data_IF_194008630128
#
_entry.id   IF_194008630128
#
_cell.length_a   1.000
_cell.length_b   1.000
_cell.length_c   1.000
_cell.angle_alpha   90.00
_cell.angle_beta   90.00
_cell.angle_gamma   90.00
#
_symmetry.space_group_name_H-M   'P 1'
#
loop_
_entity.id
_entity.type
_entity.pdbx_description
1 polymer ?
#
# COMPACT_ATOMS: atom_id res chain seq x y z
N UNK A 1 -41.55 -3.36 -17.82
CA UNK A 1 -41.21 -2.70 -16.84
C UNK A 1 -42.64 -1.92 -16.39
N UNK A 2 -43.48 -1.92 -15.60
CA UNK A 2 -44.86 -2.02 -14.70
C UNK A 2 -44.58 -0.41 -14.49
N UNK A 3 -45.90 0.12 -14.86
CA UNK A 3 -45.92 1.90 -14.15
C UNK A 3 -46.20 1.41 -12.66
N UNK A 4 -45.77 0.24 -11.82
CA UNK A 4 -46.01 0.69 -10.73
C UNK A 4 -43.88 0.66 -10.21
N UNK A 5 -43.20 0.35 -11.18
CA UNK A 5 -42.25 0.72 -10.52
C UNK A 5 -41.71 1.86 -10.73
N UNK A 6 -41.89 2.75 -11.71
CA UNK A 6 -42.18 4.29 -12.12
C UNK A 6 -42.46 5.09 -10.57
N UNK A 7 -43.82 4.82 -10.13
CA UNK A 7 -44.61 5.10 -8.88
C UNK A 7 -43.56 5.49 -7.67
N UNK A 8 -43.03 3.84 -7.07
CA UNK A 8 -42.12 3.88 -6.29
C UNK A 8 -40.60 4.83 -6.51
N UNK A 9 -40.15 4.63 -7.55
CA UNK A 9 -38.79 5.66 -7.78
C UNK A 9 -39.32 6.95 -7.75
N UNK A 10 -40.05 7.49 -8.55
CA UNK A 10 -40.42 9.30 -7.46
C UNK A 10 -40.97 9.85 -6.53
N UNK A 11 -41.86 8.54 -5.66
CA UNK A 11 -41.90 9.05 -4.23
C UNK A 11 -40.89 8.91 -3.27
N UNK A 12 -39.68 8.08 -3.26
CA UNK A 12 -38.60 8.19 -2.92
C UNK A 12 -37.78 9.22 -3.20
N UNK A 13 -37.40 9.54 -4.45
CA UNK A 13 -36.72 10.99 -5.27
C UNK A 13 -37.35 12.24 -4.41
N UNK A 14 -38.65 12.51 -4.42
CA UNK A 14 -38.95 13.84 -4.07
C UNK A 14 -39.27 13.95 -2.23
N UNK A 15 -38.95 12.90 -1.51
CA UNK A 15 -38.68 12.96 0.19
C UNK A 15 -36.81 13.68 0.26
N UNK A 16 -36.61 13.36 -0.80
CA UNK A 16 -34.88 13.52 -0.59
C UNK A 16 -34.50 15.09 -0.52
N UNK A 17 -35.16 15.83 -1.27
CA UNK A 17 -35.12 17.27 -1.83
C UNK A 17 -35.20 18.21 -0.66
N UNK A 18 -36.53 18.01 0.16
CA UNK A 18 -37.00 19.07 0.64
C UNK A 18 -36.31 18.60 2.38
N UNK A 19 -35.41 17.90 2.91
CA UNK A 19 -35.32 17.53 4.19
C UNK A 19 -33.74 18.31 4.63
N UNK A 20 -32.72 18.66 3.90
CA UNK A 20 -31.77 18.82 4.17
C UNK A 20 -31.19 20.35 4.03
N UNK A 21 -31.27 21.23 5.44
CA UNK A 21 -31.18 22.55 5.27
C UNK A 21 -29.04 22.57 5.51
N UNK A 22 -28.97 23.71 5.59
CA UNK A 22 -27.43 24.14 4.90
C UNK A 22 -26.47 23.56 6.39
N UNK A 23 -27.04 23.09 7.10
CA UNK A 23 -26.03 23.21 8.47
C UNK A 23 -25.48 21.74 9.16
N UNK A 24 -25.49 21.08 8.37
CA UNK A 24 -24.76 19.30 8.87
C UNK A 24 -23.51 19.01 8.21
N UNK A 25 -23.04 20.01 7.47
CA UNK A 25 -21.80 19.57 7.43
C UNK A 25 -20.59 19.35 8.34
N UNK A 26 -20.79 20.23 9.74
CA UNK A 26 -19.77 20.52 10.59
C UNK A 26 -20.00 18.99 11.73
N UNK A 27 -21.06 18.82 12.21
CA UNK A 27 -21.39 17.62 13.09
C UNK A 27 -21.05 16.49 12.37
N UNK A 28 -21.16 15.80 11.67
CA UNK A 28 -20.49 14.90 10.73
C UNK A 28 -18.77 15.34 10.83
N UNK A 29 -18.04 16.05 10.62
CA UNK A 29 -16.61 16.39 10.76
C UNK A 29 -15.77 16.57 12.48
N UNK A 30 -17.52 16.85 13.50
CA UNK A 30 -16.67 16.38 14.80
C UNK A 30 -16.93 15.25 14.85
N UNK A 31 -17.77 14.25 14.39
CA UNK A 31 -17.94 13.00 14.72
C UNK A 31 -16.83 12.09 14.20
N UNK A 32 -16.89 12.05 12.84
CA UNK A 32 -15.56 11.57 12.10
C UNK A 32 -14.13 12.03 13.25
N UNK A 33 -14.06 13.38 13.08
CA UNK A 33 -12.63 13.72 13.95
C UNK A 33 -12.62 12.90 15.43
N UNK A 34 -13.76 13.28 16.21
CA UNK A 34 -13.72 12.13 17.79
C UNK A 34 -13.24 11.14 17.31
N UNK A 35 -13.72 9.90 16.20
CA UNK A 35 -13.50 8.57 15.87
C UNK A 35 -12.02 8.01 15.54
N UNK A 36 -11.32 9.40 14.63
CA UNK A 36 -9.92 9.82 14.57
C UNK A 36 -8.82 10.02 15.71
N UNK A 37 -9.33 10.86 17.05
CA UNK A 37 -8.96 10.79 18.45
C UNK A 37 -8.85 9.74 18.79
N UNK A 38 -9.74 8.72 18.56
CA UNK A 38 -10.07 7.60 19.50
C UNK A 38 -8.61 6.78 18.99
N UNK A 39 -9.04 6.34 17.74
CA UNK A 39 -8.40 5.04 16.82
C UNK A 39 -6.92 6.04 17.45
N UNK A 40 -6.11 7.21 17.28
CA UNK A 40 -4.97 7.94 16.98
C UNK A 40 -4.38 7.57 18.56
N UNK A 41 -5.95 7.90 19.86
CA UNK A 41 -5.25 7.42 21.05
C UNK A 41 -4.61 5.92 21.25
N UNK A 42 -5.97 4.93 20.78
CA UNK A 42 -5.95 3.61 20.40
C UNK A 42 -4.50 2.98 20.10
N UNK A 43 -3.60 3.34 18.94
CA UNK A 43 -2.64 3.34 18.41
C UNK A 43 -1.44 3.61 19.02
N UNK A 44 -1.39 5.03 19.90
CA UNK A 44 -0.39 5.48 20.52
C UNK A 44 -0.02 6.40 19.41
N UNK A 45 -0.59 6.87 18.16
CA UNK A 45 -0.01 8.03 17.44
C UNK A 45 -0.90 9.02 17.25
N UNK A 46 0.02 10.07 17.01
CA UNK A 46 -0.55 11.77 16.46
C UNK A 46 -1.31 11.60 15.40
N UNK A 47 -2.69 12.08 15.49
CA UNK A 47 -3.72 12.11 14.73
C UNK A 47 -3.66 13.03 13.57
N UNK A 48 -2.31 13.95 13.87
CA UNK A 48 -1.67 14.65 12.68
C UNK A 48 -1.58 13.59 11.10
N UNK A 49 -1.03 12.34 11.42
CA UNK A 49 -0.58 11.51 10.47
C UNK A 49 -1.87 10.90 9.87
N UNK A 50 -3.00 10.91 10.63
CA UNK A 50 -4.51 11.01 9.73
C UNK A 50 -4.84 11.91 9.14
N UNK A 51 -4.66 11.61 7.53
CA UNK A 51 -5.33 12.88 6.16
C UNK A 51 -6.51 11.54 6.28
N UNK A 52 -7.92 12.71 6.75
CA UNK A 52 -9.29 12.51 5.97
C UNK A 52 -9.73 13.25 5.43
N UNK A 53 -9.80 13.37 3.33
CA UNK A 53 -10.34 13.65 2.65
C UNK A 53 -11.64 13.04 2.49
N UNK A 54 -12.47 14.33 2.84
CA UNK A 54 -14.10 14.26 2.00
C UNK A 54 -14.44 13.86 0.92
N UNK A 55 -14.35 13.66 0.04
CA UNK A 55 -14.43 13.19 -1.44
C UNK A 55 -16.44 12.75 -1.49
N UNK A 56 -17.35 13.84 -1.31
CA UNK A 56 -18.93 13.60 -1.93
C UNK A 56 -19.55 12.54 -1.17
N UNK A 57 -20.56 13.13 0.32
CA UNK A 57 -21.75 13.18 0.42
C UNK A 57 -22.29 11.25 0.63
N UNK A 58 -21.72 10.93 1.55
CA UNK A 58 -22.10 9.80 2.25
C UNK A 58 -22.45 9.92 3.75
N UNK A 59 -24.07 10.29 3.91
CA UNK A 59 -24.25 10.61 5.49
C UNK A 59 -23.76 9.25 5.95
N UNK A 60 -23.67 9.69 7.39
CA UNK A 60 -23.32 8.60 8.76
C UNK A 60 -24.58 8.39 9.54
N UNK A 61 -25.62 8.02 9.68
CA UNK A 61 -26.52 8.31 10.18
C UNK A 61 -26.29 7.49 12.00
N UNK A 62 -26.72 8.05 13.04
CA UNK A 62 -26.29 7.64 14.42
C UNK A 62 -26.77 6.39 14.55
N UNK A 63 -25.65 5.44 14.17
CA UNK A 63 -26.05 3.32 14.66
C UNK A 63 -24.80 3.81 15.69
N UNK A 64 -24.66 3.83 17.02
CA UNK A 64 -24.06 3.14 18.15
C UNK A 64 -23.89 1.60 17.17
N UNK A 65 -23.38 1.49 16.15
CA UNK A 65 -22.74 -0.75 15.79
C UNK A 65 -21.77 -0.17 16.62
N UNK A 66 -21.01 -1.00 16.68
CA UNK A 66 -19.50 -1.37 17.34
C UNK A 66 -18.80 -1.57 15.80
N UNK A 67 -18.83 -0.43 15.51
CA UNK A 67 -17.81 -0.25 14.19
C UNK A 67 -16.11 -0.66 14.62
N UNK A 68 -16.23 -1.62 13.49
CA UNK A 68 -14.87 -2.27 13.67
C UNK A 68 -13.80 -1.35 12.57
N UNK A 69 -12.89 -1.07 13.36
CA UNK A 69 -12.23 0.32 12.78
C UNK A 69 -10.70 -0.55 12.39
N UNK A 70 -10.52 -1.09 11.22
CA UNK A 70 -9.07 -1.50 10.64
C UNK A 70 -8.55 -0.33 10.39
N UNK A 71 -7.16 -0.59 10.26
CA UNK A 71 -6.05 -0.08 10.15
C UNK A 71 -5.17 -0.56 8.51
N UNK A 72 -4.82 0.39 7.63
CA UNK A 72 -3.75 0.17 6.39
C UNK A 72 -3.12 0.93 6.20
N UNK A 73 -1.94 0.49 6.15
CA UNK A 73 -0.69 1.28 6.12
C UNK A 73 -0.55 1.83 4.43
N UNK A 74 -0.40 3.41 4.30
CA UNK A 74 -0.33 3.39 2.47
C UNK A 74 1.26 4.17 2.35
N UNK A 75 2.45 3.27 2.34
CA UNK A 75 3.35 3.81 2.36
C UNK A 75 4.09 4.60 1.06
N UNK A 76 4.66 5.59 1.02
CA UNK A 76 5.55 6.30 0.09
C UNK A 76 4.84 7.26 -1.13
N UNK A 77 3.08 7.03 -0.74
CA UNK A 77 2.64 7.54 -1.50
C UNK A 77 2.41 8.90 -1.42
N UNK A 78 2.48 10.07 -2.36
CA UNK A 78 2.14 10.86 -2.43
C UNK A 78 0.92 11.46 -2.22
N UNK A 79 0.24 12.86 -2.57
CA UNK A 79 -0.57 13.93 -2.01
C UNK A 79 -1.95 12.83 -2.27
N UNK A 80 -2.81 12.30 -1.21
CA UNK A 80 -3.85 12.24 -1.92
C UNK A 80 -4.57 12.86 -3.05
N UNK A 81 -4.97 12.26 -3.62
CA UNK A 81 -5.67 12.47 -4.62
C UNK A 81 -7.32 12.08 -5.32
N UNK A 82 -8.14 12.66 -5.23
CA UNK A 82 -9.51 11.88 -6.03
C UNK A 82 -9.32 10.76 -7.12
N UNK A 83 -9.66 9.58 -6.55
CA UNK A 83 -9.64 8.65 -7.59
C UNK A 83 -8.01 7.41 -7.21
N UNK A 84 -7.43 7.70 -6.26
CA UNK A 84 -6.26 7.03 -5.75
C UNK A 84 -6.57 6.17 -4.73
N UNK A 85 -5.78 5.45 -4.60
CA UNK A 85 -5.87 3.68 -3.60
C UNK A 85 -6.74 3.94 -2.76
N UNK A 86 -5.88 5.34 -1.68
CA UNK A 86 -7.18 5.52 -0.58
C UNK A 86 -8.01 6.40 -0.82
N UNK A 87 -8.29 6.97 -1.71
CA UNK A 87 -9.86 7.55 -1.74
C UNK A 87 -10.91 6.55 -2.18
N UNK A 88 -10.09 5.25 -2.99
CA UNK A 88 -10.81 3.91 -3.24
C UNK A 88 -11.48 3.18 -2.26
N UNK A 89 -10.48 2.50 -1.12
CA UNK A 89 -10.08 1.80 -0.14
C UNK A 89 -11.55 2.37 1.05
N UNK A 90 -11.31 3.51 1.38
CA UNK A 90 -12.44 4.28 2.29
C UNK A 90 -14.00 4.27 1.45
N UNK A 91 -13.83 4.77 -0.08
CA UNK A 91 -14.98 4.99 -0.59
C UNK A 91 -16.01 3.08 -0.36
N UNK A 92 -15.23 2.43 -0.82
CA UNK A 92 -15.59 0.68 -0.94
C UNK A 92 -15.89 0.32 0.49
N UNK A 93 -14.91 0.60 1.67
CA UNK A 93 -14.99 0.22 3.28
C UNK A 93 -16.40 0.52 3.86
N UNK A 94 -16.72 1.66 2.97
CA UNK A 94 -18.03 2.62 3.46
C UNK A 94 -19.17 2.19 3.02
N UNK A 95 -19.17 1.48 2.11
CA UNK A 95 -20.16 0.61 1.61
C UNK A 95 -20.28 -0.57 1.80
N UNK A 96 -19.82 -1.29 2.22
CA UNK A 96 -19.86 -2.91 3.16
C UNK A 96 -20.15 -1.81 4.50
N UNK A 97 -20.40 -1.38 5.07
CA UNK A 97 -20.62 -0.49 6.36
C UNK A 97 -19.43 -0.79 7.47
N UNK A 98 -18.73 -0.89 7.53
CA UNK A 98 -17.19 -0.46 8.15
C UNK A 98 -16.62 0.48 7.63
N UNK A 99 -15.67 0.71 8.42
CA UNK A 99 -14.13 1.85 8.01
C UNK A 99 -12.95 0.76 7.90
N UNK A 100 -12.38 1.46 7.19
CA UNK A 100 -10.59 0.93 6.85
C UNK A 100 -9.52 2.52 6.75
N UNK A 101 -9.53 2.81 8.09
CA UNK A 101 -8.48 3.95 8.06
C UNK A 101 -7.44 3.81 7.31
N UNK A 102 -6.73 4.58 6.22
CA UNK A 102 -5.81 4.48 5.47
C UNK A 102 -4.61 5.65 5.89
N UNK A 103 -3.52 5.13 6.90
CA UNK A 103 -2.54 6.10 7.39
C UNK A 103 -1.45 6.30 6.39
N UNK A 104 -0.99 7.27 5.90
CA UNK A 104 -0.24 7.70 5.40
C UNK A 104 1.34 7.80 6.19
N UNK A 105 2.01 6.84 5.93
CA UNK A 105 3.68 6.54 6.11
C UNK A 105 4.99 6.54 5.62
N UNK A 106 5.31 7.73 5.76
CA UNK A 106 6.31 8.49 4.64
C UNK A 106 7.70 8.87 5.15
N UNK A 107 8.96 9.31 5.19
CA UNK A 107 10.22 9.92 5.57
C UNK A 107 9.89 11.22 6.17
N UNK A 108 8.83 12.31 5.61
CA UNK A 108 8.29 13.05 6.45
C UNK A 108 7.52 13.21 7.62
N UNK A 109 7.40 11.91 8.23
CA UNK A 109 6.09 11.82 8.88
C UNK A 109 6.26 11.57 10.47
N UNK A 110 7.42 12.93 10.97
CA UNK A 110 7.81 12.82 11.96
C UNK A 110 8.45 11.25 12.44
N UNK A 111 8.38 11.32 14.12
CA UNK A 111 9.28 10.04 14.74
C UNK A 111 8.27 8.76 14.00
N UNK A 112 7.41 8.82 14.64
CA UNK A 112 6.60 7.24 14.08
C UNK A 112 6.69 7.18 12.61
N UNK A 113 5.99 8.42 11.89
CA UNK A 113 5.85 8.08 10.40
C UNK A 113 7.14 8.15 9.53
N UNK A 114 8.43 8.51 9.63
CA UNK A 114 9.21 8.23 9.42
C UNK A 114 10.54 6.77 9.26
N UNK A 115 9.71 5.85 7.93
CA UNK A 115 10.53 4.45 7.96
C UNK A 115 11.79 4.72 7.68
N UNK A 116 12.85 5.64 7.76
CA UNK A 116 13.82 4.94 7.59
C UNK A 116 14.60 5.43 9.31
N UNK A 117 13.67 5.53 10.08
CA UNK A 117 14.35 5.07 11.12
C UNK A 117 13.33 3.90 11.56
N UNK A 118 14.65 3.10 12.67
CA UNK A 118 14.59 1.67 12.68
C UNK A 118 13.47 1.70 13.70
N UNK A 119 13.42 2.71 14.79
CA UNK A 119 12.17 2.96 16.00
C UNK A 119 10.66 2.87 14.79
N UNK A 120 10.77 3.76 13.86
CA UNK A 120 9.26 3.81 13.19
C UNK A 120 8.60 2.37 12.99
N UNK A 121 10.07 1.68 12.37
CA UNK A 121 9.03 0.60 11.54
C UNK A 121 9.54 -0.92 12.54
N UNK A 122 10.22 -0.50 13.72
CA UNK A 122 9.89 -1.72 14.81
C UNK A 122 8.23 -1.50 15.17
N UNK A 123 8.18 0.06 15.21
CA UNK A 123 6.64 0.01 16.14
C UNK A 123 5.70 -0.30 14.78
N UNK A 124 5.67 -0.10 13.90
CA UNK A 124 4.40 -0.27 12.80
C UNK A 124 4.34 -1.99 12.33
N UNK A 125 5.56 -2.93 12.82
CA UNK A 125 5.95 -4.33 12.79
C UNK A 125 4.99 -4.60 14.10
N UNK A 126 5.55 -3.79 14.98
CA UNK A 126 4.28 -4.02 16.27
C UNK A 126 2.91 -4.34 16.14
N UNK A 127 2.68 -3.36 15.28
CA UNK A 127 0.93 -2.82 15.15
C UNK A 127 0.29 -3.99 14.08
N UNK A 128 1.35 -4.26 13.16
CA UNK A 128 1.34 -5.19 12.22
C UNK A 128 0.94 -6.43 13.08
N UNK A 129 2.21 -6.65 13.92
CA UNK A 129 1.82 -8.28 15.09
C UNK A 129 0.49 -8.27 15.74
N UNK A 130 0.23 -6.82 16.39
CA UNK A 130 -0.85 -7.41 17.04
C UNK A 130 -1.75 -7.18 16.28
N UNK A 131 -2.24 -7.01 15.38
CA UNK A 131 -3.34 -7.15 14.14
C UNK A 131 -3.88 -5.98 14.58
N UNK A 132 -2.99 -5.06 14.92
CA UNK A 132 -3.95 -3.36 14.70
C UNK A 132 -3.90 -2.72 13.15
N UNK A 133 -2.80 -3.06 12.49
CA UNK A 133 -2.47 -2.88 10.97
C UNK A 133 -3.00 -4.29 10.19
N UNK A 134 -4.09 -4.25 9.78
CA UNK A 134 -4.47 -5.19 8.39
C UNK A 134 -3.83 -4.88 7.34
N UNK A 135 -3.13 -4.05 7.09
CA UNK A 135 -2.81 -4.00 5.44
C UNK A 135 -1.64 -3.01 5.17
N UNK A 136 -1.26 -3.29 4.00
CA UNK A 136 0.17 -2.46 3.85
C UNK A 136 -0.13 -2.17 2.03
N UNK A 137 -0.41 -1.02 1.61
CA UNK A 137 0.32 -0.58 0.24
C UNK A 137 1.44 0.40 0.04
N UNK A 138 2.49 -0.33 -0.82
CA UNK A 138 3.29 0.37 -0.57
C UNK A 138 3.81 0.53 -2.34
N UNK A 139 4.68 1.90 -2.81
CA UNK A 139 4.90 2.46 -3.98
C UNK A 139 7.05 3.14 -3.33
N UNK A 140 7.23 1.81 -3.05
CA UNK A 140 8.80 2.23 -2.70
C UNK A 140 9.72 2.94 -3.24
N UNK A 141 10.36 3.75 -3.47
CA UNK A 141 11.21 5.07 -4.19
C UNK A 141 12.04 4.38 -4.81
N UNK A 142 11.36 4.28 -6.32
CA UNK A 142 12.45 3.92 -7.22
C UNK A 142 13.04 4.58 -8.23
N UNK A 143 12.97 5.90 -7.99
CA UNK A 143 14.16 6.90 -8.92
C UNK A 143 15.46 6.33 -8.64
N UNK A 144 15.82 5.42 -7.86
CA UNK A 144 17.19 4.84 -7.70
C UNK A 144 17.26 3.50 -8.76
N UNK A 145 16.16 3.14 -9.72
CA UNK A 145 16.62 2.01 -10.14
C UNK A 145 16.21 1.70 -11.69
N UNK A 146 16.28 3.31 -12.31
CA UNK A 146 16.04 2.94 -13.64
C UNK A 146 17.23 2.22 -14.49
N UNK A 147 17.29 1.45 -15.40
CA UNK A 147 18.26 0.75 -16.19
C UNK A 147 17.29 1.14 -17.74
N UNK A 148 16.15 1.58 -17.98
CA UNK A 148 15.24 2.08 -19.20
C UNK A 148 15.47 3.33 -19.40
N UNK A 149 15.62 3.67 -20.79
CA UNK A 149 15.39 5.22 -21.26
C UNK A 149 14.32 5.93 -21.32
N UNK A 150 13.59 5.55 -20.73
CA UNK A 150 12.13 6.50 -20.82
C UNK A 150 12.05 7.38 -19.54
N UNK A 151 13.44 7.63 -18.88
CA UNK A 151 13.50 8.81 -17.58
C UNK A 151 13.84 9.88 -18.80
N UNK A 152 12.87 11.06 -19.37
CA UNK A 152 13.76 11.90 -19.92
C UNK A 152 14.99 12.71 -18.79
N UNK A 153 16.18 12.32 -19.61
CA UNK A 153 17.50 13.23 -19.47
C UNK A 153 18.26 13.67 -17.98
N UNK A 154 17.09 13.22 -17.15
CA UNK A 154 17.51 13.76 -15.51
C UNK A 154 18.06 13.56 -14.39
N UNK A 155 17.47 11.75 -14.17
CA UNK A 155 18.61 11.54 -13.04
C UNK A 155 19.36 9.93 -13.25
N UNK A 156 20.52 10.09 -12.86
CA UNK A 156 21.52 9.41 -12.98
C UNK A 156 21.02 8.08 -12.13
N UNK A 157 20.62 6.49 -12.46
CA UNK A 157 20.26 5.51 -11.85
C UNK A 157 21.36 5.18 -10.68
N UNK A 158 21.05 5.03 -9.35
CA UNK A 158 21.97 4.18 -8.12
C UNK A 158 22.13 3.30 -8.07
N UNK A 159 21.33 2.77 -8.66
CA UNK A 159 21.36 1.16 -8.64
C UNK A 159 21.19 0.39 -9.94
N UNK A 160 21.84 -1.13 -10.19
CA UNK A 160 21.23 -2.07 -11.10
C UNK A 160 20.89 -3.44 -10.68
N UNK A 161 20.57 -3.81 -11.53
CA UNK A 161 20.34 -5.31 -11.56
C UNK A 161 21.19 -6.43 -10.38
N UNK A 162 22.66 -6.15 -11.21
CA UNK A 162 23.79 -6.50 -10.59
C UNK A 162 24.16 -5.92 -8.96
N UNK A 163 24.07 -4.91 -9.30
CA UNK A 163 23.94 -3.65 -7.58
C UNK A 163 23.67 -3.33 -6.97
N UNK A 164 22.15 -4.31 -6.35
CA UNK A 164 21.34 -3.94 -6.01
C UNK A 164 21.55 -3.15 -4.87
N UNK A 165 22.54 -2.82 -4.23
CA UNK A 165 22.32 -1.53 -2.63
C UNK A 165 23.01 -0.48 -3.14
N UNK A 166 24.08 -0.37 -4.17
CA UNK A 166 24.10 1.02 -4.82
C UNK A 166 25.24 0.74 -6.00
N UNK A 167 25.57 1.72 -6.99
CA UNK A 167 26.61 1.61 -8.03
C UNK A 167 27.89 1.94 -7.64
N UNK A 168 28.76 1.02 -7.86
CA UNK A 168 30.36 1.34 -7.58
C UNK A 168 30.53 3.21 -7.94
N UNK A 169 31.49 4.18 -7.18
CA UNK A 169 31.80 5.12 -7.68
C UNK A 169 30.60 6.74 -7.60
N UNK A 170 29.30 6.08 -6.64
CA UNK A 170 28.32 7.25 -6.54
C UNK A 170 29.18 7.88 -5.63
N UNK A 171 28.75 9.17 -6.22
CA UNK A 171 28.67 10.55 -5.27
C UNK A 171 28.13 10.65 -4.27
N UNK A 172 28.63 10.86 -3.04
CA UNK A 172 27.94 10.95 -1.41
C UNK A 172 26.74 11.32 -1.25
N UNK A 173 26.04 12.40 -2.18
CA UNK A 173 25.00 12.74 -2.26
C UNK A 173 23.96 11.23 -2.90
N UNK A 174 24.76 10.86 -4.03
CA UNK A 174 23.87 9.76 -4.47
C UNK A 174 23.60 8.57 -3.75
N UNK A 175 25.18 8.23 -3.03
CA UNK A 175 25.21 7.13 -1.71
C UNK A 175 23.92 7.26 -0.49
N UNK A 176 23.57 8.19 -0.14
CA UNK A 176 22.76 9.02 0.88
C UNK A 176 21.60 8.53 -0.05
N UNK A 177 21.07 8.86 -0.75
CA UNK A 177 19.79 8.78 -1.53
C UNK A 177 19.26 6.90 -1.85
N UNK A 178 20.55 6.35 -2.21
CA UNK A 178 20.65 4.43 -2.07
C UNK A 178 20.22 4.20 -0.50
N UNK A 179 21.08 4.60 0.43
CA UNK A 179 21.00 4.37 1.60
C UNK A 179 19.18 4.70 2.14
N UNK A 180 18.85 5.80 1.85
CA UNK A 180 17.61 6.08 2.25
C UNK A 180 16.59 4.98 1.67
N UNK A 181 16.72 4.83 -0.07
CA UNK A 181 15.83 4.10 -0.50
C UNK A 181 15.87 2.46 -0.31
N UNK A 182 17.20 1.96 -0.18
CA UNK A 182 17.66 0.58 0.86
C UNK A 182 16.60 0.63 2.05
N UNK A 183 17.17 1.76 2.61
CA UNK A 183 16.07 1.57 4.42
C UNK A 183 14.75 1.33 3.71
N UNK A 184 13.99 2.17 3.15
CA UNK A 184 12.42 1.97 3.16
C UNK A 184 11.78 1.02 2.28
N UNK A 185 12.28 0.24 1.26
CA UNK A 185 12.22 -0.72 0.87
C UNK A 185 12.64 -2.31 1.91
N UNK A 186 13.95 -1.72 2.70
CA UNK A 186 13.56 -3.16 3.54
C UNK A 186 12.25 -2.92 4.57
N UNK A 187 12.11 -1.62 5.06
CA UNK A 187 10.87 -1.29 5.72
C UNK A 187 9.46 -2.24 5.12
N UNK A 188 9.65 -1.70 4.07
CA UNK A 188 8.46 -2.60 3.29
C UNK A 188 8.28 -3.77 3.58
N UNK A 189 9.06 -4.68 2.77
CA UNK A 189 9.24 -6.30 3.07
C UNK A 189 9.11 -6.51 4.48
N UNK A 190 9.67 -5.67 5.59
CA UNK A 190 9.57 -6.24 6.69
C UNK A 190 8.28 -6.20 7.09
N UNK A 191 7.36 -5.30 6.96
CA UNK A 191 5.94 -4.87 7.37
C UNK A 191 4.91 -6.06 6.34
N UNK A 192 5.23 -6.59 5.26
CA UNK A 192 4.94 -7.15 4.58
C UNK A 192 4.91 -9.04 4.76
N UNK A 193 6.39 -9.05 5.36
CA UNK A 193 6.80 -10.14 5.99
C UNK A 193 5.97 -10.79 7.25
N UNK A 194 5.71 -9.31 8.22
CA UNK A 194 5.11 -9.70 9.29
C UNK A 194 3.35 -10.25 9.16
N UNK A 195 2.77 -9.10 8.10
CA UNK A 195 1.20 -9.42 7.81
C UNK A 195 1.22 -10.57 6.91
N UNK A 196 2.13 -11.13 6.19
CA UNK A 196 2.07 -12.30 5.97
C UNK A 196 1.92 -13.78 6.85
N UNK A 197 2.94 -13.57 7.70
CA UNK A 197 2.57 -14.55 8.84
C UNK A 197 1.24 -14.47 10.08
N UNK A 198 1.03 -12.79 10.27
CA UNK A 198 -0.65 -12.33 10.66
C UNK A 198 -1.88 -12.67 10.04
N UNK A 199 -1.85 -13.24 8.72
CA UNK A 199 -2.43 -13.51 8.17
C UNK A 199 -3.45 -12.20 7.46
N UNK A 200 -2.51 -11.03 7.74
CA UNK A 200 -2.81 -9.83 7.18
C UNK A 200 -2.92 -9.49 5.23
N UNK A 201 -3.06 -8.79 4.67
CA UNK A 201 -2.77 -8.64 3.39
C UNK A 201 -2.22 -7.09 3.12
N UNK A 202 -2.02 -7.24 1.61
CA UNK A 202 -1.10 -6.08 1.13
C UNK A 202 -0.05 -6.34 -0.26
N UNK A 203 0.09 -5.38 -1.07
CA UNK A 203 0.67 -5.17 -2.35
C UNK A 203 1.82 -4.24 -2.10
N UNK A 204 2.98 -4.02 -2.89
CA UNK A 204 4.20 -3.35 -3.35
C UNK A 204 3.77 -2.84 -4.79
N UNK A 205 4.15 -1.89 -5.29
CA UNK A 205 4.06 -1.56 -6.61
C UNK A 205 5.86 -0.83 -6.68
N UNK A 206 5.78 -1.57 -7.91
CA UNK A 206 7.34 -1.17 -8.25
C UNK A 206 6.97 -1.27 -10.24
N UNK A 207 8.12 -0.45 -10.81
CA UNK A 207 8.42 -0.84 -12.36
C UNK A 207 9.16 -2.35 -12.11
N UNK A 208 8.38 -3.14 -13.54
CA UNK A 208 8.83 -4.22 -13.64
C UNK A 208 9.93 -5.19 -13.53
N UNK A 209 10.63 -4.24 -14.16
CA UNK A 209 12.17 -3.89 -14.23
C UNK A 209 13.44 -3.91 -13.11
N UNK A 210 12.53 -3.48 -11.96
CA UNK A 210 12.78 -2.58 -10.79
C UNK A 210 13.66 -3.67 -9.70
N UNK A 211 14.21 -3.42 -9.58
CA UNK A 211 15.73 -4.39 -8.61
C UNK A 211 15.29 -4.46 -7.46
N UNK A 212 14.29 -4.24 -6.76
CA UNK A 212 13.80 -5.00 -5.92
C UNK A 212 12.87 -6.20 -5.63
N UNK A 213 12.65 -6.64 -6.75
CA UNK A 213 11.95 -8.19 -7.42
C UNK A 213 13.51 -8.47 -7.10
N UNK A 214 14.38 -8.35 -7.68
CA UNK A 214 16.16 -9.21 -7.45
C UNK A 214 16.14 -9.44 -5.96
N UNK A 215 16.14 -8.83 -5.42
CA UNK A 215 16.36 -8.95 -3.65
C UNK A 215 16.05 -10.47 -2.77
N UNK A 216 16.60 -11.41 -2.61
CA UNK A 216 16.51 -12.58 -1.93
C UNK A 216 14.95 -12.15 -0.88
N UNK A 217 15.25 -11.43 -0.12
CA UNK A 217 13.78 -11.15 0.50
C UNK A 217 11.93 -11.56 -0.10
N UNK A 218 12.60 -10.89 -1.60
CA UNK A 218 11.77 -10.79 -1.87
C UNK A 218 11.20 -12.14 -2.95
N UNK A 219 12.27 -12.33 -3.65
CA UNK A 219 12.43 -13.81 -4.19
C UNK A 219 12.34 -14.73 -3.00
N UNK A 220 12.38 -14.94 -2.10
CA UNK A 220 11.68 -16.02 -1.21
C UNK A 220 10.02 -15.83 -0.27
N UNK A 221 9.90 -14.83 -0.65
CA UNK A 221 8.43 -14.06 -0.22
C UNK A 221 7.43 -14.71 -1.39
N UNK A 222 7.68 -14.57 -2.77
CA UNK A 222 7.28 -15.85 -3.43
C UNK A 222 7.08 -16.54 -3.86
N UNK A 223 7.96 -17.38 -2.96
CA UNK A 223 7.86 -18.87 -2.46
C UNK A 223 6.63 -18.98 -1.83
N UNK A 224 6.10 -18.33 -1.10
CA UNK A 224 4.63 -18.55 -0.28
C UNK A 224 3.51 -18.49 -1.45
N UNK A 225 2.58 -19.55 -1.18
CA UNK A 225 1.30 -19.98 -1.17
C UNK A 225 0.61 -18.92 -1.20
N UNK A 226 0.56 -17.21 -0.45
CA UNK A 226 -0.38 -16.87 -0.68
C UNK A 226 0.48 -15.30 -1.12
N UNK A 227 1.67 -15.18 -1.45
CA UNK A 227 2.11 -14.09 -2.19
C UNK A 227 2.02 -14.60 -3.81
N UNK A 228 1.57 -13.73 -4.85
CA UNK A 228 1.57 -13.48 -5.74
C UNK A 228 2.45 -12.48 -6.64
N UNK A 229 2.77 -12.57 -7.70
CA UNK A 229 3.37 -11.50 -8.81
C UNK A 229 2.47 -11.45 -9.91
N UNK A 230 2.46 -9.92 -10.53
CA UNK A 230 1.46 -10.02 -11.63
C UNK A 230 2.14 -8.56 -12.12
N UNK A 231 2.25 -9.12 -13.68
CA UNK A 231 2.62 -7.21 -14.39
C UNK A 231 1.30 -6.60 -14.77
N UNK A 232 1.38 -5.45 -14.97
CA UNK A 232 0.24 -4.42 -15.78
C UNK A 232 0.87 -3.59 -16.53
N UNK A 233 0.65 -3.33 -17.58
CA UNK A 233 0.89 -2.36 -18.24
C UNK A 233 -0.31 -1.08 -18.00
N UNK A 234 0.36 0.00 -17.43
CA UNK A 234 0.35 1.05 -17.20
C UNK A 234 0.46 2.50 -18.04
N UNK A 235 -0.87 3.12 -18.39
CA UNK A 235 -0.28 4.33 -19.66
C UNK A 235 -1.61 4.39 -20.76
N UNK A 236 -1.46 5.65 -20.71
CA UNK A 236 -2.40 5.98 -22.32
C UNK A 236 -1.68 5.21 -23.15
N UNK A 237 -2.12 4.84 -24.45
CA UNK A 237 -1.62 4.26 -25.91
C UNK A 237 -1.64 5.48 -26.81
N UNK A 238 -2.43 6.89 -26.14
CA UNK A 238 -2.34 7.68 -26.74
C UNK A 238 -1.22 8.86 -26.80
N UNK A 239 -0.85 8.86 -25.53
CA UNK A 239 1.07 9.34 -25.32
C UNK A 239 2.28 8.89 -25.50
N UNK A 240 2.11 7.45 -25.71
CA UNK A 240 3.40 6.91 -26.28
C UNK A 240 4.09 6.28 -25.10
N UNK A 241 3.30 6.69 -23.63
CA UNK A 241 4.41 6.59 -22.34
C UNK A 241 3.43 5.23 -21.74
N UNK A 242 3.90 4.06 -22.47
CA UNK A 242 3.19 2.46 -21.44
C UNK A 242 4.69 2.34 -20.77
N UNK A 243 4.39 1.81 -19.05
CA UNK A 243 4.85 1.50 -18.55
C UNK A 243 4.53 0.50 -17.66
N UNK A 244 5.50 -1.01 -18.26
CA UNK A 244 5.15 -2.11 -17.25
C UNK A 244 5.66 -2.00 -15.99
N UNK A 245 4.41 -2.00 -15.28
CA UNK A 245 4.28 -2.14 -13.62
C UNK A 245 4.16 -3.70 -12.73
N UNK A 246 5.02 -3.71 -12.05
CA UNK A 246 4.88 -5.18 -11.30
C UNK A 246 4.07 -4.70 -9.79
N UNK A 247 3.11 -5.69 -9.44
CA UNK A 247 2.64 -5.96 -8.14
C UNK A 247 3.00 -7.46 -7.70
N UNK A 248 3.71 -7.32 -6.41
CA UNK A 248 3.84 -8.18 -5.68
C UNK A 248 2.57 -7.84 -4.41
N UNK A 249 1.68 -9.36 -4.44
CA UNK A 249 0.53 -9.48 -3.73
C UNK A 249 0.23 -10.47 -2.88
N UNK A 250 -0.02 -9.69 -1.43
CA UNK A 250 -0.19 -10.97 -0.19
C UNK A 250 -1.90 -10.84 -0.18
N UNK A 251 -2.12 -12.03 0.02
CA UNK A 251 -3.81 -12.66 -0.38
C UNK A 251 -4.69 -11.97 -0.77
N UNK A 252 -4.37 -11.82 -2.16
CA UNK A 252 -5.03 -10.38 -3.26
C UNK A 252 -5.08 -11.92 -4.60
N UNK A 253 -5.12 -13.29 -5.03
CA UNK A 253 -5.08 -14.04 -5.43
C UNK A 253 -6.92 -13.89 -6.65
N UNK A 254 -7.91 -12.82 -6.08
CA UNK A 254 -8.52 -12.92 -6.90
C UNK A 254 -8.65 -11.87 -7.56
N UNK A 255 -7.95 -10.46 -7.44
CA UNK A 255 -7.45 -9.58 -7.96
C UNK A 255 -6.17 -9.63 -8.85
N UNK A 256 -5.41 -11.23 -8.60
CA UNK A 256 -4.24 -11.37 -9.51
C UNK A 256 -5.18 -12.18 -10.66
N UNK A 257 -6.45 -12.96 -10.57
CA UNK A 257 -7.14 -13.00 -11.60
C UNK A 257 -7.61 -12.37 -12.46
N UNK A 258 -8.34 -11.48 -11.97
CA UNK A 258 -9.48 -10.31 -12.33
C UNK A 258 -8.41 -9.10 -13.48
N UNK A 259 -6.79 -9.60 -12.44
CA UNK A 259 -5.93 -8.45 -13.38
C UNK A 259 -5.42 -9.22 -14.83
N UNK A 260 -5.27 -10.23 -14.62
CA UNK A 260 -4.58 -11.22 -16.02
C UNK A 260 -6.13 -11.35 -16.90
N UNK A 261 -6.90 -11.70 -16.59
CA UNK A 261 -8.30 -11.82 -17.21
C UNK A 261 -9.13 -10.58 -17.80
N UNK A 262 -9.06 -9.37 -17.11
CA UNK A 262 -9.24 -8.25 -17.82
C UNK A 262 -8.40 -7.56 -18.84
N UNK A 263 -7.18 -8.14 -18.96
CA UNK A 263 -5.76 -7.65 -20.03
C UNK A 263 -5.76 -8.70 -20.94
N UNK A 264 -6.37 -9.91 -21.05
CA UNK A 264 -6.01 -10.95 -21.97
C UNK A 264 -7.20 -10.74 -23.03
N UNK A 265 -8.80 -10.11 -22.46
CA UNK A 265 -9.56 -9.60 -23.84
C UNK A 265 -9.75 -8.56 -24.66
N UNK A 266 -8.32 -8.06 -24.52
CA UNK A 266 -8.29 -6.42 -25.64
C UNK A 266 -6.93 -6.37 -26.38
N UNK A 267 -5.90 -7.64 -26.54
CA UNK A 267 -4.85 -7.17 -27.53
C UNK A 267 -4.48 -8.20 -28.27
N UNK A 268 -4.93 -8.24 -29.41
CA UNK A 268 -4.35 -8.71 -30.89
C UNK A 268 -2.89 -8.08 -31.12
N UNK A 269 -2.28 -7.77 -29.65
CA UNK A 269 -0.64 -7.23 -29.48
C UNK A 269 0.50 -8.40 -29.11
N UNK A 270 1.22 -8.82 -29.65
CA UNK A 270 2.08 -10.27 -29.29
C UNK A 270 2.64 -10.39 -28.28
N UNK A 271 2.55 -9.60 -26.91
CA UNK A 271 2.90 -9.75 -25.69
C UNK A 271 2.34 -10.04 -24.67
N UNK A 272 1.19 -10.27 -24.58
CA UNK A 272 0.16 -11.50 -23.47
C UNK A 272 0.40 -9.96 -22.58
N UNK A 273 0.87 -9.22 -22.14
CA UNK A 273 0.53 -8.26 -21.03
C UNK A 273 -0.48 -7.27 -21.09
N UNK A 274 -1.71 -7.44 -19.60
CA UNK A 274 -2.60 -6.95 -19.72
C UNK A 274 -2.34 -5.34 -19.75
N UNK A 275 -3.78 -4.55 -20.40
CA UNK A 275 -3.57 -2.79 -20.86
C UNK A 275 -4.46 -2.48 -19.73
N UNK A 276 -3.81 -1.63 -18.82
CA UNK A 276 -4.96 -0.83 -18.13
C UNK A 276 -5.18 0.66 -18.47
N UNK A 277 -6.40 1.27 -19.01
CA UNK A 277 -6.81 2.35 -19.21
C UNK A 277 -6.68 2.93 -17.58
N UNK A 278 -6.18 3.80 -17.24
CA UNK A 278 -5.56 4.25 -16.16
C UNK A 278 -5.87 4.25 -15.01
N UNK A 279 -4.80 4.68 -13.96
CA UNK A 279 -4.35 4.60 -12.75
C UNK A 279 -5.66 3.99 -11.70
N UNK A 280 -6.88 4.90 -12.00
CA UNK A 280 -8.08 4.89 -11.17
C UNK A 280 -8.42 2.76 -11.32
N UNK A 281 -8.85 2.53 -12.77
CA UNK A 281 -9.59 1.25 -12.65
C UNK A 281 -8.45 0.43 -12.04
N UNK A 282 -6.61 0.70 -11.80
CA UNK A 282 -5.79 -0.37 -10.84
C UNK A 282 -6.43 -0.44 -9.39
N UNK A 283 -6.33 0.94 -8.76
CA UNK A 283 -6.51 1.22 -7.76
C UNK A 283 -8.03 1.12 -7.29
N UNK A 284 -9.19 0.75 -7.99
CA UNK A 284 -10.18 0.58 -7.69
C UNK A 284 -10.30 -1.13 -7.39
N UNK A 285 -9.66 -2.03 -8.30
CA UNK A 285 -9.46 -3.66 -8.08
C UNK A 285 -9.02 -3.29 -6.74
N UNK A 286 -7.69 -3.43 -6.76
CA UNK A 286 -7.04 -3.24 -5.91
C UNK A 286 -7.73 -2.91 -4.42
N UNK A 287 -8.55 -1.69 -4.38
CA UNK A 287 -9.08 -1.45 -3.07
C UNK A 287 -10.37 -2.33 -2.93
N UNK A 288 -11.04 -2.68 -4.10
CA UNK A 288 -12.08 -3.76 -3.74
C UNK A 288 -11.81 -5.61 -3.43
N UNK A 289 -10.64 -5.88 -3.85
CA UNK A 289 -9.39 -7.16 -3.31
C UNK A 289 -9.16 -6.99 -1.64
N UNK A 290 -8.92 -5.54 -1.26
CA UNK A 290 -8.20 -5.29 -0.01
C UNK A 290 -9.78 -5.21 0.94
N UNK A 291 -10.53 -4.88 0.44
CA UNK A 291 -12.05 -4.45 1.47
C UNK A 291 -12.63 -6.21 1.86
N UNK A 292 -12.57 -6.70 0.22
CA UNK A 292 -13.12 -7.90 0.09
C UNK A 292 -12.38 -9.06 1.23
N UNK A 293 -11.07 -8.89 1.47
CA UNK A 293 -10.25 -9.66 2.38
C UNK A 293 -10.26 -9.38 4.08
N UNK A 294 -10.74 -8.11 3.90
CA UNK A 294 -10.96 -7.63 5.28
C UNK A 294 -12.07 -7.96 5.91
N UNK A 295 -13.45 -8.21 5.15
CA UNK A 295 -14.30 -8.56 5.34
C UNK A 295 -14.43 -9.96 5.25
N UNK A 296 -13.84 -11.03 4.42
CA UNK A 296 -13.06 -12.85 4.92
C UNK A 296 -12.89 -12.38 6.07
N UNK A 297 -11.58 -11.81 6.46
CA UNK A 297 -10.88 -12.01 7.63
C UNK A 297 -12.03 -11.92 8.54
N UNK A 298 -12.81 -10.76 8.87
CA UNK A 298 -13.25 -10.43 9.83
C UNK A 298 -14.72 -11.61 9.68
N UNK A 299 -15.26 -12.11 8.88
CA UNK A 299 -16.41 -13.17 9.01
C UNK A 299 -15.27 -14.33 9.79
N UNK A 300 -14.13 -15.09 8.81
CA UNK A 300 -13.47 -15.88 9.45
C UNK A 300 -13.34 -15.63 10.98
N UNK A 301 -13.01 -14.82 11.38
CA UNK A 301 -12.61 -14.30 13.14
C UNK A 301 -13.83 -14.52 13.83
N UNK A 302 -15.13 -14.04 13.23
CA UNK A 302 -16.15 -14.05 14.26
C UNK A 302 -16.54 -16.22 14.14
N UNK A 303 -16.35 -16.25 13.09
CA UNK A 303 -16.90 -17.97 13.23
C UNK A 303 -15.43 -18.51 14.13
N UNK A 304 -14.45 -18.43 13.95
CA UNK A 304 -13.04 -19.21 14.51
C UNK A 304 -12.84 -18.32 16.07
N UNK A 305 -12.96 -17.30 16.21
CA UNK A 305 -13.01 -16.96 17.80
C UNK A 305 -13.24 -18.09 18.97
N UNK A 306 -13.87 -19.56 18.39
CA UNK A 306 -13.80 -20.55 18.97
C UNK A 306 -12.31 -21.59 18.77
N UNK A 307 -11.10 -21.38 18.24
CA UNK A 307 -10.19 -21.95 18.49
C UNK A 307 -8.78 -20.96 17.68
N UNK A 308 -8.44 -21.01 19.24
CA UNK A 308 -6.75 -20.82 18.75
C UNK A 308 -5.25 -21.69 18.75
N UNK A 309 -4.78 -21.12 17.61
CA UNK A 309 -3.01 -22.10 17.37
C UNK A 309 -2.68 -20.62 16.57
N UNK A 310 -2.01 -20.39 17.61
CA UNK A 310 -0.86 -18.72 17.20
C UNK A 310 1.18 -19.04 17.45
N UNK A 311 1.01 -20.48 17.16
CA UNK A 311 2.63 -21.13 17.37
C UNK A 311 3.84 -21.27 16.45
N UNK A 312 2.70 -21.50 15.42
CA UNK A 312 3.83 -22.27 14.41
C UNK A 312 4.46 -21.42 13.48
N UNK A 313 4.81 -20.41 13.25
CA UNK A 313 5.07 -19.20 11.99
C UNK A 313 6.30 -18.30 12.68
N UNK A 314 6.17 -18.35 14.50
CA UNK A 314 7.27 -17.81 14.55
C UNK A 314 8.95 -17.84 14.87
N UNK A 315 9.15 -19.28 14.76
CA UNK A 315 10.13 -19.74 14.67
C UNK A 315 10.95 -19.55 12.68
N UNK A 316 10.10 -19.70 11.88
CA UNK A 316 10.55 -19.68 10.71
C UNK A 316 10.97 -18.14 10.27
N UNK A 317 10.04 -17.13 10.92
CA UNK A 317 10.29 -15.78 10.53
C UNK A 317 11.29 -15.44 10.79
N UNK A 318 11.53 -15.99 12.90
CA UNK A 318 12.65 -15.49 13.22
C UNK A 318 14.10 -15.94 12.51
N UNK A 319 14.34 -17.43 11.55
CA UNK A 319 15.32 -17.48 11.27
C UNK A 319 15.40 -16.93 9.71
N UNK A 320 14.40 -16.21 9.26
CA UNK A 320 14.47 -15.46 7.97
C UNK A 320 14.67 -13.95 8.17
N UNK A 321 14.36 -13.81 9.58
CA UNK A 321 14.97 -12.43 10.24
C UNK A 321 16.81 -12.53 10.57
N UNK A 322 17.06 -13.37 10.70
CA UNK A 322 18.78 -13.59 11.12
C UNK A 322 19.27 -13.63 9.60
N UNK A 323 18.79 -13.94 8.34
CA UNK A 323 19.52 -13.92 7.38
C UNK A 323 19.43 -12.78 6.65
N UNK A 324 18.23 -11.95 7.27
CA UNK A 324 17.40 -10.48 6.76
C UNK A 324 18.76 -9.55 7.05
N UNK A 325 18.75 -10.12 8.44
CA UNK A 325 19.71 -8.88 9.16
C UNK A 325 21.50 -8.95 9.52
N UNK A 326 21.73 -10.28 8.72
CA UNK A 326 22.89 -10.60 7.67
C UNK A 326 23.46 -9.39 6.24
N UNK A 327 22.27 -9.25 6.00
CA UNK A 327 21.73 -8.50 4.94
C UNK A 327 21.87 -7.30 5.28
N UNK A 328 23.02 -6.46 6.24
CA UNK A 328 23.31 -4.85 6.65
C UNK A 328 23.91 -4.27 5.66
N UNK A 329 22.80 -3.22 5.12
CA UNK A 329 23.32 -1.95 4.00
C UNK A 329 25.03 -1.41 4.68
N UNK A 330 25.02 -1.08 5.62
CA UNK A 330 25.93 -0.50 6.70
C UNK A 330 27.27 -1.49 6.17
N UNK A 331 27.32 -2.66 5.87
CA UNK A 331 28.32 -3.28 5.32
C UNK A 331 29.12 -3.36 3.83
N UNK A 332 28.16 -3.06 3.24
CA UNK A 332 28.04 -2.24 1.68
C UNK A 332 28.82 -1.49 1.53
N UNK A 333 28.44 -0.35 2.56
CA UNK A 333 29.07 1.08 2.35
C UNK A 333 30.37 0.79 2.19
N UNK A 334 31.42 1.29 1.17
CA UNK A 334 32.85 0.94 1.17
C UNK A 334 33.67 1.94 2.15
N UNK A 335 34.43 1.44 2.73
CA UNK A 335 35.05 1.99 3.80
C UNK A 335 36.02 3.17 3.33
N UNK A 336 35.79 4.34 4.21
CA UNK A 336 36.33 5.57 4.22
C UNK A 336 37.16 5.66 2.79
N UNK A 337 36.92 5.91 1.96
CA UNK A 337 38.26 6.86 0.68
C UNK A 337 38.28 7.97 1.55
N UNK A 338 39.31 7.43 2.47
CA UNK A 338 40.28 8.90 3.00
C UNK A 338 40.58 9.36 1.66
N UNK A 339 40.22 10.69 1.39
CA UNK A 339 40.98 12.06 0.54
C UNK A 339 41.84 12.31 1.42
N UNK A 340 42.97 11.32 0.74
CA UNK A 340 44.26 12.02 0.68
C UNK A 340 44.41 13.68 0.33
N UNK A 341 44.69 14.20 1.20
CA UNK A 341 44.71 15.82 0.07
C UNK A 341 45.89 15.56 -0.89
N UNK A 342 45.20 15.96 -2.33
CA UNK A 342 46.08 16.32 -3.45
C UNK A 342 46.89 17.69 -2.67
N UNK A 343 47.50 18.56 -1.88
CA UNK A 343 48.36 19.75 -2.02
C UNK A 343 49.07 19.37 -3.46
N UNK A 344 48.29 20.56 -4.31
CA UNK A 344 49.20 21.19 -4.84
C UNK A 344 48.88 22.04 -5.65
#
# INVERSE_FOLDING_TARGET
>A
MSQECKRTVKQKVVCYKQRVGYNQKEADYKQVGYKLKEVARRLEVDYKLMEVGYNGGCRVDAFAVYVKEFVMLRLFSGRRQAGDLQCQVEMHSAHEGFFIFVLKVDVDGGELGNLSRKGSVDFWAGQCHAGKVCGVSAAPPFESWCCGGHASAAKVPVRSQEQLWGLAGLRAKQQRKAAVSNALTTATLRLLLVLTAKGGCGFIEAEAEAAVWALKPTVALLGLSCIEFVQVEQGSAEFGNKRTTGLLLLRFGQVGRTLRSTGASRSGGSDGCPVYRGVEHLHNVLATGFVDHVVRVQKARNELWCCSEEHVLDASLQHFWQQFALYRPDTCLVPNVQCEGSGE
#
